data_IF_114852320593
#
_entry.id   IF_114852320593
#
_cell.length_a   1.000
_cell.length_b   1.000
_cell.length_c   1.000
_cell.angle_alpha   90.00
_cell.angle_beta   90.00
_cell.angle_gamma   90.00
#
_symmetry.space_group_name_H-M   'P 1'
#
loop_
_entity.id
_entity.type
_entity.pdbx_description
1 polymer ?
#
# COMPACT_ATOMS: atom_id res chain seq x y z
N UNK A 1 13.04 -8.68 -5.78
CA UNK A 1 14.27 -7.28 -5.62
C UNK A 1 13.43 -6.97 -4.55
N UNK A 2 13.91 -6.64 -3.30
CA UNK A 2 12.90 -6.15 -1.96
C UNK A 2 13.00 -4.61 -2.26
N UNK A 3 14.13 -4.25 -2.66
CA UNK A 3 14.05 -2.56 -2.11
C UNK A 3 15.38 -1.77 -3.23
N UNK A 4 14.55 -1.70 -4.02
CA UNK A 4 15.50 -0.60 -5.24
C UNK A 4 14.75 1.02 -4.88
N UNK A 5 15.46 1.68 -4.77
CA UNK A 5 15.49 3.19 -4.58
C UNK A 5 14.82 3.50 -5.48
N UNK A 6 13.75 4.82 -6.04
CA UNK A 6 13.45 4.86 -7.00
C UNK A 6 11.98 3.60 -7.36
N UNK A 7 11.55 2.23 -6.67
CA UNK A 7 10.57 2.03 -6.88
C UNK A 7 9.37 2.26 -7.06
N UNK A 8 8.35 1.83 -8.12
CA UNK A 8 6.76 2.86 -8.38
C UNK A 8 6.44 2.71 -6.61
N UNK A 9 5.89 3.63 -6.37
CA UNK A 9 4.38 3.52 -5.43
C UNK A 9 3.49 4.82 -5.60
N UNK A 10 2.17 5.11 -4.97
CA UNK A 10 1.50 5.37 -5.22
C UNK A 10 1.86 6.90 -4.20
N UNK A 11 1.43 8.63 -5.16
CA UNK A 11 1.58 9.66 -3.86
C UNK A 11 0.36 10.11 -3.19
N UNK A 12 0.10 10.54 -2.71
CA UNK A 12 -1.18 11.01 -1.25
C UNK A 12 -1.98 11.50 -2.26
N UNK A 13 -1.88 12.71 -3.32
CA UNK A 13 -2.90 12.78 -4.45
C UNK A 13 -4.04 11.53 -4.98
N UNK A 14 -3.10 10.16 -5.31
CA UNK A 14 -3.63 9.39 -5.71
C UNK A 14 -4.71 8.33 -4.68
N UNK A 15 -4.04 7.90 -3.88
CA UNK A 15 -4.29 7.65 -2.26
C UNK A 15 -6.00 8.68 -1.73
N UNK A 16 -5.69 9.53 -2.12
CA UNK A 16 -6.87 10.91 -1.38
C UNK A 16 -8.21 10.10 -2.85
N UNK A 17 -7.14 10.15 -4.25
CA UNK A 17 -8.63 9.84 -4.45
C UNK A 17 -9.22 8.12 -5.05
N UNK A 18 -8.64 7.60 -4.15
CA UNK A 18 -8.97 6.21 -4.02
C UNK A 18 -9.62 6.17 -3.09
N UNK A 19 -9.75 6.62 -1.85
CA UNK A 19 -10.64 6.68 -0.65
C UNK A 19 -11.85 7.83 -0.94
N UNK A 20 -11.72 9.07 -1.41
CA UNK A 20 -12.83 10.06 -1.30
C UNK A 20 -13.69 9.23 -2.06
N UNK A 21 -13.15 9.40 -3.76
CA UNK A 21 -13.79 9.18 -4.86
C UNK A 21 -14.52 7.70 -5.25
N UNK A 22 -13.56 6.28 -4.25
CA UNK A 22 -13.82 5.32 -4.49
C UNK A 22 -14.02 4.67 -3.46
N UNK A 23 -13.95 5.01 -2.37
CA UNK A 23 -14.00 4.16 -1.31
C UNK A 23 -13.83 2.79 -0.90
N UNK A 24 -12.08 2.86 -1.56
CA UNK A 24 -11.46 1.87 -1.02
C UNK A 24 -10.99 1.49 0.46
N UNK A 25 -10.93 0.40 0.92
CA UNK A 25 -10.95 0.01 2.09
C UNK A 25 -9.57 -0.98 2.07
N UNK A 26 -9.12 -1.09 1.38
CA UNK A 26 -7.81 -1.44 1.18
C UNK A 26 -7.24 -1.29 0.12
N UNK A 27 -5.27 -0.92 0.32
CA UNK A 27 -4.88 -0.68 -1.04
C UNK A 27 -3.93 -1.75 -1.31
N UNK A 28 -3.84 -2.33 -2.53
CA UNK A 28 -2.50 -3.26 -2.22
C UNK A 28 -1.52 -3.01 -3.24
N UNK A 29 -0.18 -3.30 -3.39
CA UNK A 29 1.03 -2.86 -4.61
C UNK A 29 2.08 -4.83 -4.04
N UNK A 30 2.35 -4.72 -5.42
CA UNK A 30 3.72 -5.83 -5.45
C UNK A 30 4.94 -5.55 -5.00
N UNK A 31 4.88 -4.29 -4.35
CA UNK A 31 6.09 -3.25 -3.87
C UNK A 31 6.33 -3.61 -2.29
N UNK A 32 7.35 -3.41 -1.69
CA UNK A 32 7.77 -3.34 -0.40
C UNK A 32 7.52 -2.27 0.49
N UNK A 33 6.71 -1.21 -0.47
CA UNK A 33 6.12 -0.59 0.13
C UNK A 33 4.78 0.43 -1.07
N UNK A 34 3.73 0.82 -0.65
CA UNK A 34 3.06 0.85 -1.38
C UNK A 34 2.76 2.44 -1.56
N UNK A 35 3.61 3.16 -1.05
CA UNK A 35 4.00 4.72 -1.45
C UNK A 35 5.28 5.38 -2.15
N UNK A 36 5.05 6.13 -2.89
CA UNK A 36 6.46 6.48 -3.74
C UNK A 36 6.86 7.09 -2.02
N UNK A 37 8.08 6.73 -2.24
CA UNK A 37 9.41 7.45 -1.38
C UNK A 37 10.82 8.07 -2.56
N UNK A 38 10.74 9.43 -2.04
CA UNK A 38 11.69 9.91 -2.96
C UNK A 38 13.23 9.41 -2.81
N UNK A 39 14.17 9.80 -3.70
CA UNK A 39 15.64 9.32 -3.80
C UNK A 39 16.16 10.60 -2.56
N UNK A 40 17.41 10.04 -1.99
CA UNK A 40 17.79 10.90 -1.13
C UNK A 40 18.26 12.26 -1.08
N UNK A 41 18.49 12.57 -2.68
CA UNK A 41 18.79 13.70 -2.91
C UNK A 41 17.07 14.78 -2.37
N UNK A 42 15.56 13.98 -3.15
CA UNK A 42 14.62 14.81 -2.27
C UNK A 42 14.50 14.76 -1.49
N UNK A 43 14.64 13.99 -0.78
CA UNK A 43 13.91 13.50 0.88
C UNK A 43 14.16 14.79 2.14
N UNK A 44 14.45 15.26 1.93
CA UNK A 44 14.37 16.76 2.83
C UNK A 44 13.18 17.60 2.21
N UNK A 45 13.39 17.75 0.93
CA UNK A 45 12.35 18.93 0.32
C UNK A 45 10.90 18.01 0.31
N UNK A 46 10.82 16.66 0.46
CA UNK A 46 9.56 15.75 0.55
C UNK A 46 9.10 15.85 1.87
N UNK A 47 10.23 15.22 2.91
CA UNK A 47 9.81 15.39 4.58
C UNK A 47 9.69 16.89 4.69
N UNK A 48 9.95 18.23 4.79
CA UNK A 48 9.52 19.66 4.51
C UNK A 48 7.84 19.66 4.07
N UNK A 49 7.51 19.45 3.15
CA UNK A 49 6.41 19.41 2.22
C UNK A 49 5.27 18.90 2.98
N UNK A 50 5.42 17.45 3.63
CA UNK A 50 4.47 16.52 4.23
C UNK A 50 4.93 16.52 5.58
N UNK A 51 6.02 16.95 6.20
CA UNK A 51 6.24 16.39 7.92
C UNK A 51 6.51 14.98 7.98
N UNK A 52 6.44 14.52 7.18
CA UNK A 52 6.67 12.90 7.26
C UNK A 52 6.96 12.45 6.33
N UNK A 53 7.77 10.86 6.28
CA UNK A 53 8.70 10.35 5.01
C UNK A 53 7.42 9.18 4.96
N UNK A 54 6.49 9.16 5.63
CA UNK A 54 5.23 8.24 4.75
C UNK A 54 3.86 8.60 4.96
N UNK A 55 3.66 9.50 4.11
CA UNK A 55 2.51 10.72 4.00
C UNK A 55 1.08 9.96 3.35
N UNK A 56 1.35 8.97 2.78
CA UNK A 56 0.46 7.86 2.57
C UNK A 56 -0.03 6.89 3.36
N UNK A 57 0.79 6.28 3.76
CA UNK A 57 0.74 5.79 5.06
C UNK A 57 -0.04 6.46 6.30
N UNK A 58 0.30 7.51 6.77
CA UNK A 58 -0.29 8.15 7.81
C UNK A 58 -1.49 8.42 7.46
N UNK A 59 -2.24 9.26 6.01
CA UNK A 59 -3.44 9.26 5.52
C UNK A 59 -4.26 7.86 5.22
N UNK A 60 -3.69 6.63 4.96
CA UNK A 60 -4.80 5.25 5.41
C UNK A 60 -4.33 5.44 6.21
N UNK A 61 -3.89 4.61 7.07
CA UNK A 61 -3.78 4.36 8.18
C UNK A 61 -4.51 5.00 9.56
N UNK A 62 -3.61 6.10 9.86
CA UNK A 62 -3.84 7.02 11.04
C UNK A 62 -5.21 8.12 10.81
N UNK A 63 -5.40 8.37 9.54
CA UNK A 63 -6.49 9.20 9.30
C UNK A 63 -7.98 8.42 8.97
N UNK A 64 -7.98 7.48 7.71
CA UNK A 64 -8.85 6.87 7.25
C UNK A 64 -8.89 5.53 7.94
N UNK A 65 -8.41 4.70 8.54
CA UNK A 65 -8.48 3.35 8.71
C UNK A 65 -8.68 2.44 7.31
N UNK A 66 -7.91 2.28 6.56
CA UNK A 66 -7.53 2.06 5.35
C UNK A 66 -6.24 0.99 5.48
N UNK A 67 -6.77 -0.40 5.13
CA UNK A 67 -5.64 -1.19 4.57
C UNK A 67 -4.45 -1.23 3.60
N UNK A 68 -3.43 -1.37 4.24
CA UNK A 68 -2.58 -1.54 3.11
C UNK A 68 -1.97 -2.55 3.30
N UNK A 69 -1.83 -3.51 1.85
CA UNK A 69 -1.05 -4.47 1.56
C UNK A 69 -0.09 -4.86 0.76
N UNK A 70 1.18 -5.37 1.12
CA UNK A 70 2.80 -4.81 0.73
C UNK A 70 3.11 -6.57 -0.17
N UNK A 71 3.35 -6.27 -0.84
CA UNK A 71 4.60 -7.80 -1.15
C UNK A 71 3.15 -8.47 -2.09
N UNK A 72 2.30 -7.98 -2.09
CA UNK A 72 1.38 -8.91 -3.44
C UNK A 72 1.91 -9.45 -4.52
N UNK A 73 1.73 -11.06 -4.54
CA UNK A 73 2.08 -11.64 -5.66
C UNK A 73 0.92 -11.37 -6.87
N UNK A 74 1.16 -10.66 -7.84
CA UNK A 74 0.28 -10.44 -9.02
C UNK A 74 0.51 -10.64 -10.15
N UNK A 75 1.55 -11.39 -10.67
CA UNK A 75 1.70 -12.01 -11.76
C UNK A 75 0.83 -13.00 -12.71
N UNK A 76 0.12 -13.94 -11.75
CA UNK A 76 -0.49 -14.35 -12.32
C UNK A 76 -1.77 -13.74 -12.68
N UNK A 77 -2.53 -12.85 -11.94
CA UNK A 77 -3.98 -12.12 -12.05
C UNK A 77 -3.25 -11.51 -13.19
N UNK A 78 -2.19 -10.51 -13.08
CA UNK A 78 -1.35 -9.62 -14.40
C UNK A 78 -1.51 -10.99 -15.80
N UNK A 79 -0.71 -11.86 -15.61
CA UNK A 79 -0.95 -12.82 -16.88
C UNK A 79 -2.37 -13.53 -17.73
N UNK A 80 -3.27 -13.42 -16.14
CA UNK A 80 -4.49 -13.93 -16.66
C UNK A 80 -5.45 -12.82 -17.06
N UNK A 81 -4.72 -11.51 -17.25
CA UNK A 81 -5.73 -10.65 -16.94
C UNK A 81 -6.78 -10.58 -16.71
N UNK A 82 -6.82 -10.59 -14.92
CA UNK A 82 -8.20 -10.68 -14.19
C UNK A 82 -7.94 -9.75 -13.31
N UNK A 83 -9.07 -8.29 -13.37
CA UNK A 83 -9.15 -7.04 -13.29
C UNK A 83 -9.70 -6.96 -12.10
N UNK A 84 -10.76 -7.96 -11.86
CA UNK A 84 -12.34 -8.25 -10.77
C UNK A 84 -11.83 -9.96 -9.79
N UNK A 85 -12.17 -9.30 -9.15
CA UNK A 85 -11.86 -10.32 -7.90
C UNK A 85 -12.77 -10.71 -6.78
N UNK A 86 -13.24 -11.87 -6.37
CA UNK A 86 -13.37 -11.48 -4.67
C UNK A 86 -11.85 -11.34 -4.05
N UNK A 87 -11.26 -10.62 -3.13
CA UNK A 87 -10.12 -10.66 -2.39
C UNK A 87 -10.39 -11.09 -0.91
N UNK A 88 -10.20 -12.21 -0.32
CA UNK A 88 -10.30 -13.05 0.92
C UNK A 88 -8.83 -12.80 1.08
N UNK A 89 -8.60 -11.92 2.45
CA UNK A 89 -7.77 -12.19 3.36
C UNK A 89 -8.09 -12.33 5.05
N UNK A 90 -7.05 -12.67 5.76
CA UNK A 90 -7.51 -12.63 7.12
C UNK A 90 -6.06 -12.66 7.86
N UNK A 91 -5.99 -11.88 9.00
CA UNK A 91 -5.25 -11.39 9.73
C UNK A 91 -4.91 -12.43 10.94
N UNK A 92 -3.83 -12.63 11.06
CA UNK A 92 -3.52 -13.44 12.18
C UNK A 92 -4.09 -12.59 13.82
N UNK A 93 -4.35 -13.42 14.82
CA UNK A 93 -5.47 -12.83 16.22
C UNK A 93 -3.81 -13.33 16.85
N UNK A 94 -3.49 -12.19 17.29
CA UNK A 94 -1.92 -11.81 18.01
C UNK A 94 -2.11 -11.06 18.63
N UNK A 95 -2.99 -10.73 19.69
CA UNK A 95 -2.86 -9.98 20.84
C UNK A 95 -1.87 -9.24 21.22
N UNK A 96 -2.04 -7.88 21.71
CA UNK A 96 -1.16 -7.09 21.09
C UNK A 96 -0.14 -6.83 20.72
N UNK A 97 -0.40 -6.80 19.10
CA UNK A 97 0.13 -6.31 17.82
C UNK A 97 -0.19 -5.26 17.20
N UNK A 98 0.66 -4.35 17.18
CA UNK A 98 0.60 -3.09 16.83
C UNK A 98 0.86 -3.21 15.06
N UNK A 99 1.83 -3.98 14.73
CA UNK A 99 2.58 -3.48 13.23
C UNK A 99 1.63 -4.44 12.10
N UNK A 100 2.51 -4.29 11.14
CA UNK A 100 1.78 -5.13 10.32
C UNK A 100 1.81 -6.66 10.29
N UNK A 101 1.33 -7.94 9.50
CA UNK A 101 1.41 -9.20 9.72
C UNK A 101 2.02 -9.64 8.34
N UNK A 102 2.59 -10.78 8.14
CA UNK A 102 2.33 -11.90 6.90
C UNK A 102 1.11 -12.24 6.66
N UNK A 103 0.55 -12.23 5.55
CA UNK A 103 -0.59 -12.42 5.42
C UNK A 103 -0.41 -13.09 4.38
N UNK A 104 -1.99 -14.22 3.93
CA UNK A 104 -1.77 -15.06 2.04
C UNK A 104 -3.31 -14.46 1.97
N UNK A 105 -2.99 -13.32 1.06
CA UNK A 105 -4.29 -13.02 0.44
C UNK A 105 -4.67 -14.07 -0.89
N UNK A 106 -5.66 -14.47 -1.11
CA UNK A 106 -6.40 -15.31 -2.38
C UNK A 106 -7.01 -14.09 -3.05
N UNK A 107 -6.91 -14.51 -4.50
CA UNK A 107 -8.22 -13.92 -5.59
C UNK A 107 -8.75 -14.98 -5.82
N UNK A 108 -10.59 -14.77 -5.63
CA UNK A 108 -11.36 -15.66 -6.03
C UNK A 108 -11.90 -15.27 -7.60
N UNK A 109 -11.91 -15.95 -8.54
CA UNK A 109 -12.62 -15.32 -10.21
C UNK A 109 -13.99 -16.22 -10.49
#
# INVERSE_FOLDING_TARGET
KIKEHDSAGIGLDAAKWLIEQHGAMLIGSDTSGLEYVPSDADNAAFRKKYGTFIPVHNYLLDDQGVHIGEFHFLEDLSRDKVYEFAYVCMTNKIKGSAAGFTLRPIAIR
#
